data_IF_254673750554
#
_entry.id   IF_254673750554
#
_cell.length_a   1.000
_cell.length_b   1.000
_cell.length_c   1.000
_cell.angle_alpha   90.00
_cell.angle_beta   90.00
_cell.angle_gamma   90.00
#
_symmetry.space_group_name_H-M   'P 1'
#
loop_
_entity.id
_entity.type
_entity.pdbx_description
1 polymer ?
#
# COMPACT_ATOMS: atom_id res chain seq x y z
N UNK A 1 17.03 -50.26 -11.80
CA UNK A 1 18.04 -48.59 -11.93
C UNK A 1 18.43 -48.77 -13.15
N UNK A 2 17.49 -47.86 -13.77
CA UNK A 2 17.92 -46.92 -14.65
C UNK A 2 17.68 -46.01 -15.31
N UNK A 3 17.62 -44.73 -14.72
CA UNK A 3 16.92 -43.62 -15.14
C UNK A 3 17.59 -42.47 -15.58
N UNK A 4 19.22 -43.05 -15.98
CA UNK A 4 20.71 -41.78 -16.36
C UNK A 4 21.27 -42.08 -16.90
N UNK A 5 20.70 -43.37 -18.36
CA UNK A 5 21.60 -43.26 -19.78
C UNK A 5 20.93 -42.29 -20.31
N UNK A 6 21.62 -41.58 -20.84
CA UNK A 6 21.94 -40.08 -22.06
C UNK A 6 20.92 -39.41 -22.15
N UNK A 7 20.66 -39.45 -20.80
CA UNK A 7 20.01 -37.55 -20.53
C UNK A 7 20.65 -36.94 -21.41
N UNK A 8 19.62 -36.06 -22.27
CA UNK A 8 20.34 -34.85 -23.08
C UNK A 8 20.54 -33.60 -21.98
N UNK A 9 21.23 -32.15 -22.00
CA UNK A 9 21.25 -31.34 -21.73
C UNK A 9 19.55 -30.15 -21.52
N UNK A 10 19.07 -30.61 -22.45
CA UNK A 10 18.07 -29.81 -22.74
C UNK A 10 16.96 -30.82 -21.87
N UNK A 11 16.69 -32.50 -21.54
CA UNK A 11 15.92 -33.10 -20.42
C UNK A 11 16.45 -32.58 -19.19
N UNK A 12 17.76 -32.88 -18.75
CA UNK A 12 17.84 -31.95 -17.40
C UNK A 12 17.43 -30.82 -17.01
N UNK A 13 17.40 -29.48 -18.40
CA UNK A 13 16.98 -28.49 -17.88
C UNK A 13 15.77 -28.21 -17.53
N UNK A 14 14.80 -29.11 -18.50
CA UNK A 14 13.24 -29.10 -18.43
C UNK A 14 13.20 -29.80 -16.80
N UNK A 15 13.50 -30.73 -16.60
CA UNK A 15 13.48 -30.91 -14.73
C UNK A 15 14.05 -30.20 -14.23
N UNK A 16 15.11 -29.28 -14.00
CA UNK A 16 15.33 -28.34 -12.90
C UNK A 16 14.64 -27.04 -13.05
N UNK A 17 13.60 -26.80 -14.66
CA UNK A 17 12.36 -25.80 -14.06
C UNK A 17 11.09 -26.27 -13.65
N UNK A 18 11.21 -27.67 -13.73
CA UNK A 18 9.97 -28.59 -13.02
C UNK A 18 10.07 -28.65 -11.32
N UNK A 19 11.18 -28.94 -10.71
CA UNK A 19 11.78 -28.90 -10.05
C UNK A 19 11.65 -27.57 -9.07
N UNK A 20 12.31 -26.50 -9.82
CA UNK A 20 11.94 -25.31 -9.10
C UNK A 20 10.54 -24.57 -9.11
N UNK A 21 9.77 -25.20 -9.96
CA UNK A 21 8.36 -24.73 -10.05
C UNK A 21 7.42 -25.12 -9.02
N UNK A 22 7.81 -26.53 -8.57
CA UNK A 22 7.21 -27.34 -7.35
C UNK A 22 8.45 -26.59 -6.12
N UNK A 23 8.85 -26.79 -6.14
CA UNK A 23 9.93 -26.04 -5.07
C UNK A 23 9.24 -24.61 -4.57
N UNK A 24 8.80 -23.62 -5.71
CA UNK A 24 7.80 -22.42 -5.73
C UNK A 24 6.72 -22.57 -4.75
N UNK A 25 6.04 -23.67 -5.22
CA UNK A 25 4.46 -23.85 -5.15
C UNK A 25 4.61 -24.36 -3.84
N UNK A 26 5.46 -25.03 -3.08
CA UNK A 26 5.93 -25.37 -2.21
C UNK A 26 6.03 -24.74 -0.99
N UNK A 27 6.97 -23.49 -1.30
CA UNK A 27 7.15 -22.22 -0.39
C UNK A 27 6.16 -21.30 -0.28
N UNK A 28 5.49 -21.38 -1.30
CA UNK A 28 4.14 -20.72 -1.20
C UNK A 28 2.89 -20.98 -0.05
N UNK A 29 2.81 -22.68 -0.14
CA UNK A 29 2.17 -23.12 0.87
C UNK A 29 2.68 -22.78 2.54
N UNK A 30 3.78 -23.25 2.65
CA UNK A 30 4.29 -23.08 3.97
C UNK A 30 4.45 -21.87 4.61
N UNK A 31 4.50 -20.64 3.45
CA UNK A 31 4.45 -19.37 3.57
C UNK A 31 3.37 -18.62 4.09
N UNK A 32 2.26 -19.56 3.02
CA UNK A 32 0.54 -18.99 3.74
C UNK A 32 0.65 -19.67 4.97
N UNK A 33 0.75 -20.81 5.51
CA UNK A 33 0.21 -21.31 6.87
C UNK A 33 1.08 -20.39 7.86
N UNK A 34 2.71 -20.09 8.01
CA UNK A 34 3.20 -19.02 8.81
C UNK A 34 2.47 -18.18 8.80
N UNK A 35 2.06 -17.27 8.04
CA UNK A 35 1.15 -16.02 7.64
C UNK A 35 -0.01 -16.40 8.39
N UNK A 36 -0.88 -17.32 8.04
CA UNK A 36 -1.95 -17.37 8.90
C UNK A 36 -1.78 -17.60 10.69
N UNK A 37 -0.66 -18.73 10.50
CA UNK A 37 -0.41 -18.90 12.24
C UNK A 37 0.28 -17.21 12.71
N UNK A 38 0.66 -16.08 11.86
CA UNK A 38 1.40 -15.04 12.42
C UNK A 38 -0.06 -14.27 12.67
N UNK A 39 -0.87 -13.84 11.46
CA UNK A 39 -2.23 -13.47 11.94
C UNK A 39 -2.96 -13.64 13.00
N UNK A 40 -2.97 -15.19 13.30
CA UNK A 40 -4.15 -15.58 14.91
C UNK A 40 -3.13 -15.13 15.12
N UNK A 41 -1.75 -15.16 15.80
CA UNK A 41 -1.33 -14.37 16.78
C UNK A 41 -1.28 -13.01 17.47
N UNK A 42 -1.25 -12.04 16.23
CA UNK A 42 -1.83 -10.63 16.08
C UNK A 42 -2.98 -10.37 16.02
N UNK A 43 -4.36 -11.35 15.79
CA UNK A 43 -5.38 -11.04 16.42
C UNK A 43 -5.90 -11.65 17.55
N UNK A 44 -4.93 -12.30 18.24
CA UNK A 44 -5.42 -13.09 20.00
C UNK A 44 -4.51 -12.17 20.97
N UNK A 45 -3.20 -11.25 20.27
CA UNK A 45 -2.48 -10.98 21.26
C UNK A 45 -2.91 -9.31 21.33
N UNK A 46 -3.29 -9.06 19.82
CA UNK A 46 -3.91 -7.72 19.61
C UNK A 46 -2.63 -6.71 19.04
N UNK A 47 -1.76 -7.51 18.60
CA UNK A 47 -0.55 -6.61 17.96
C UNK A 47 -0.67 -6.08 16.82
N UNK A 48 0.62 -5.01 17.25
CA UNK A 48 0.25 -4.19 15.92
C UNK A 48 1.34 -4.26 14.77
N UNK A 49 1.58 -3.65 14.08
CA UNK A 49 2.87 -3.66 13.39
C UNK A 49 4.16 -3.29 13.80
N UNK A 50 4.11 -2.23 14.54
CA UNK A 50 4.99 -1.94 15.80
C UNK A 50 5.73 -2.33 16.21
N UNK A 51 4.86 -3.45 16.66
CA UNK A 51 5.29 -4.58 18.30
C UNK A 51 6.44 -5.80 17.42
N UNK A 52 6.23 -5.94 15.89
CA UNK A 52 6.83 -6.77 15.17
C UNK A 52 8.06 -5.97 14.75
N UNK A 53 8.78 -6.74 15.08
CA UNK A 53 10.36 -6.35 14.88
C UNK A 53 10.74 -7.55 13.61
N UNK A 54 10.81 -6.56 11.97
CA UNK A 54 10.94 -6.48 10.87
C UNK A 54 12.90 -6.64 10.96
N UNK A 55 13.42 -7.57 10.61
CA UNK A 55 15.34 -7.24 10.61
C UNK A 55 15.49 -6.18 9.23
N UNK A 56 16.19 -5.11 9.87
CA UNK A 56 16.53 -4.33 8.88
C UNK A 56 15.87 -2.63 8.86
N UNK A 57 14.86 -2.43 10.06
CA UNK A 57 14.01 -1.30 10.53
C UNK A 57 14.84 -1.07 11.48
N UNK A 58 15.60 -0.07 11.28
CA UNK A 58 16.29 1.11 12.91
C UNK A 58 15.13 1.45 13.25
N UNK A 59 15.20 1.52 14.64
CA UNK A 59 14.01 2.02 15.29
C UNK A 59 13.87 3.40 15.10
N UNK A 60 12.82 4.03 14.40
CA UNK A 60 12.13 5.30 13.96
C UNK A 60 11.60 5.14 15.83
N UNK A 61 11.97 5.88 16.36
CA UNK A 61 11.15 6.12 17.72
C UNK A 61 10.25 7.66 17.47
N UNK A 62 9.22 7.70 17.14
CA UNK A 62 8.46 8.45 17.27
C UNK A 62 7.27 7.84 17.16
N UNK A 63 6.70 7.15 18.10
CA UNK A 63 4.77 6.67 18.12
C UNK A 63 4.32 6.30 19.21
N UNK A 64 4.24 7.84 20.20
CA UNK A 64 3.78 7.86 21.35
C UNK A 64 2.10 7.94 20.79
N UNK A 65 1.39 7.23 21.22
CA UNK A 65 0.57 7.17 22.07
C UNK A 65 -0.71 6.35 21.83
N UNK A 66 -1.33 5.60 23.42
CA UNK A 66 -2.72 4.86 23.44
C UNK A 66 -3.56 5.80 22.88
N UNK A 67 -4.37 4.76 21.90
CA UNK A 67 -6.08 5.30 21.75
C UNK A 67 -6.48 4.62 21.36
N UNK A 68 -7.89 3.75 22.12
CA UNK A 68 -9.02 3.05 21.38
C UNK A 68 -9.28 4.11 20.10
N UNK A 69 -10.34 2.64 19.68
CA UNK A 69 -11.62 3.12 18.51
C UNK A 69 -10.96 3.20 17.24
N UNK A 70 -11.33 2.47 16.67
CA UNK A 70 -12.15 2.89 15.15
C UNK A 70 -11.80 3.12 14.21
N UNK A 71 -10.88 2.06 12.97
CA UNK A 71 -10.65 2.78 11.97
C UNK A 71 -11.54 3.14 11.24
N UNK A 72 -11.88 4.39 11.02
CA UNK A 72 -12.18 5.37 10.12
C UNK A 72 -11.65 5.86 8.83
N UNK A 73 -12.01 5.25 7.61
CA UNK A 73 -11.05 5.81 6.58
C UNK A 73 -10.19 7.12 6.74
N UNK A 74 -8.79 6.58 6.95
CA UNK A 74 -7.76 8.20 6.48
C UNK A 74 -7.85 9.47 5.97
N UNK A 75 -8.61 10.39 6.64
CA UNK A 75 -9.17 11.69 6.52
C UNK A 75 -7.65 12.48 6.88
N UNK A 76 -6.72 11.95 6.29
CA UNK A 76 -5.44 13.35 5.81
C UNK A 76 -6.56 14.31 5.56
N UNK A 77 -5.61 15.14 6.91
CA UNK A 77 -6.48 16.28 6.94
C UNK A 77 -6.82 17.41 6.30
N UNK A 78 -7.89 17.44 5.61
CA UNK A 78 -8.32 17.95 4.14
C UNK A 78 -8.12 19.70 4.55
N UNK A 79 -6.92 19.87 3.71
CA UNK A 79 -6.44 21.59 4.01
C UNK A 79 -7.66 22.10 3.92
N UNK A 80 -8.57 23.46 4.46
CA UNK A 80 -9.17 23.79 4.08
C UNK A 80 -9.45 24.21 2.68
N UNK A 81 -10.63 24.25 2.27
CA UNK A 81 -10.40 24.56 0.87
C UNK A 81 -10.52 25.99 1.13
N UNK A 82 -9.18 26.81 0.16
CA UNK A 82 -8.91 28.69 0.44
C UNK A 82 -10.05 28.94 -0.67
N UNK A 83 -10.64 28.44 -1.58
CA UNK A 83 -11.21 28.54 -2.72
C UNK A 83 -12.44 27.69 -3.18
N UNK A 84 -13.51 28.07 -3.20
CA UNK A 84 -15.06 27.18 -3.50
C UNK A 84 -15.83 27.95 -5.06
N UNK A 85 -16.43 27.35 -5.41
CA UNK A 85 -17.53 27.41 -6.43
C UNK A 85 -18.92 27.11 -6.06
N UNK A 86 -19.53 27.74 -6.58
CA UNK A 86 -20.73 27.86 -6.20
C UNK A 86 -21.73 26.41 -6.81
N UNK A 87 -20.59 26.23 -7.54
CA UNK A 87 -20.91 24.26 -8.00
C UNK A 87 -20.69 23.10 -7.55
N UNK A 88 -20.29 23.77 -5.87
CA UNK A 88 -19.36 22.31 -4.91
C UNK A 88 -17.74 22.05 -5.19
N UNK A 89 -17.37 22.54 -6.23
CA UNK A 89 -15.59 22.49 -6.42
C UNK A 89 -14.97 23.51 -5.69
N UNK A 90 -14.03 22.87 -4.90
CA UNK A 90 -13.19 23.60 -4.23
C UNK A 90 -11.71 23.23 -4.50
N UNK A 91 -10.92 24.18 -4.06
CA UNK A 91 -9.62 24.33 -4.39
C UNK A 91 -8.47 24.41 -2.85
N UNK A 92 -7.30 24.08 -2.75
CA UNK A 92 -6.79 24.61 -1.64
C UNK A 92 -5.74 25.38 -1.40
N UNK A 93 -5.70 25.82 -2.69
CA UNK A 93 -4.46 27.06 -2.92
C UNK A 93 -3.26 25.72 -3.14
N UNK A 94 -3.18 24.37 -3.27
CA UNK A 94 -2.03 23.87 -2.97
C UNK A 94 -2.10 23.03 -4.86
N UNK A 95 -0.75 23.38 -5.38
CA UNK A 95 -0.75 22.46 -6.79
C UNK A 95 -1.16 23.22 -7.88
N UNK A 96 -1.54 22.70 -9.12
CA UNK A 96 -1.97 23.35 -10.06
C UNK A 96 -3.36 23.66 -9.97
N UNK A 97 -3.72 25.06 -10.39
CA UNK A 97 -5.40 25.44 -10.28
C UNK A 97 -6.20 24.52 -10.96
N UNK A 98 -7.23 24.17 -10.73
CA UNK A 98 -8.31 23.36 -11.59
C UNK A 98 -8.90 24.02 -12.78
N UNK A 99 -9.30 23.21 -13.29
CA UNK A 99 -9.98 24.20 -14.85
C UNK A 99 -11.35 24.71 -14.38
N UNK A 100 -12.36 24.57 -13.48
CA UNK A 100 -13.61 25.52 -12.94
C UNK A 100 -12.50 26.97 -12.75
N UNK A 101 -11.57 27.27 -12.17
CA UNK A 101 -10.95 27.91 -11.76
C UNK A 101 -10.21 29.27 -12.96
N UNK A 102 -9.30 28.32 -14.08
CA UNK A 102 -9.18 28.75 -14.95
C UNK A 102 -10.20 29.39 -15.74
N UNK A 103 -11.61 28.54 -16.06
CA UNK A 103 -12.26 28.99 -17.13
C UNK A 103 -12.85 30.37 -16.04
N UNK A 104 -13.17 30.56 -14.75
CA UNK A 104 -13.45 31.40 -14.10
C UNK A 104 -12.69 32.85 -14.43
N UNK A 105 -11.56 32.08 -14.33
CA UNK A 105 -10.67 33.80 -14.39
C UNK A 105 -10.87 34.77 -15.72
N UNK A 106 -10.65 32.94 -16.87
CA UNK A 106 -10.71 33.84 -18.41
C UNK A 106 -12.45 34.40 -18.56
N UNK A 107 -13.71 34.17 -18.32
CA UNK A 107 -14.17 34.58 -17.80
C UNK A 107 -14.53 35.93 -17.12
N UNK A 108 -13.58 36.67 -16.43
CA UNK A 108 -13.17 37.83 -16.20
C UNK A 108 -13.59 38.06 -14.30
N UNK A 109 -13.66 37.15 -13.97
CA UNK A 109 -13.92 37.10 -12.49
C UNK A 109 -12.89 36.95 -12.01
N UNK A 110 -12.28 37.11 -10.67
CA UNK A 110 -10.83 37.33 -10.08
C UNK A 110 -11.17 36.47 -9.04
N UNK A 111 -9.80 35.72 -8.69
CA UNK A 111 -10.14 34.76 -7.72
C UNK A 111 -10.38 34.49 -6.80
N UNK A 112 -10.20 36.03 -6.02
CA UNK A 112 -10.97 36.47 -4.68
C UNK A 112 -12.62 36.60 -4.16
N UNK A 113 -13.23 36.48 -5.51
CA UNK A 113 -14.36 35.86 -5.46
C UNK A 113 -14.84 34.72 -4.87
N UNK A 114 -13.89 33.45 -5.46
CA UNK A 114 -13.97 32.55 -4.62
C UNK A 114 -12.97 31.57 -3.49
N UNK A 115 -13.22 32.77 -2.86
CA UNK A 115 -12.87 32.67 -1.38
C UNK A 115 -13.27 32.32 -0.55
N UNK A 116 -13.30 31.22 0.37
CA UNK A 116 -13.99 30.91 1.49
C UNK A 116 -13.25 30.60 2.71
#
# INVERSE_FOLDING_TARGET
MAKNAARTYADITKEIELLQKEAQDLRKKEVAEVVARINEAIAHYGLRPSDLKFGGQRPNVKAQVAGTAKKAPDKRKALAAKYRDDKGNAWTGRGPRPRWLRDALEQGKVLEDFAV
#
